data_IF_554264772792
#
_entry.id   IF_554264772792
#
_cell.length_a   1.000
_cell.length_b   1.000
_cell.length_c   1.000
_cell.angle_alpha   90.00
_cell.angle_beta   90.00
_cell.angle_gamma   90.00
#
_symmetry.space_group_name_H-M   'P 1'
#
loop_
_entity.id
_entity.type
_entity.pdbx_description
1 polymer ?
#
# COMPACT_ATOMS: atom_id res chain seq x y z
N UNK A 1 -14.83 52.54 42.05
CA UNK A 1 -14.37 52.82 40.87
C UNK A 1 -15.34 52.62 40.00
N UNK A 2 -16.49 52.70 39.36
CA UNK A 2 -16.76 54.81 39.31
C UNK A 2 -15.98 54.87 37.44
N UNK A 3 -16.57 55.43 36.69
CA UNK A 3 -16.35 55.14 34.96
C UNK A 3 -17.27 53.91 34.49
N UNK A 4 -17.71 54.12 33.80
CA UNK A 4 -18.89 55.26 32.93
C UNK A 4 -18.14 55.56 31.46
N UNK A 5 -19.10 54.98 30.64
CA UNK A 5 -19.12 55.86 29.32
C UNK A 5 -20.21 55.30 28.42
N UNK A 6 -20.75 55.97 27.96
CA UNK A 6 -22.69 56.13 27.65
C UNK A 6 -22.16 56.52 26.17
N UNK A 7 -22.76 55.94 24.87
CA UNK A 7 -23.05 56.81 23.82
C UNK A 7 -23.92 56.18 22.68
N UNK A 8 -24.94 56.69 22.07
CA UNK A 8 -25.71 56.01 21.38
C UNK A 8 -26.17 56.10 20.26
N UNK A 9 -26.85 55.64 19.50
CA UNK A 9 -27.81 55.71 18.04
C UNK A 9 -27.18 56.36 16.95
N UNK A 10 -27.33 55.71 15.70
CA UNK A 10 -28.47 56.06 14.68
C UNK A 10 -28.50 55.13 14.05
N UNK A 11 -29.64 55.00 13.40
CA UNK A 11 -30.01 54.34 12.17
C UNK A 11 -30.74 54.69 11.56
N UNK A 12 -30.67 54.96 9.98
CA UNK A 12 -31.16 55.57 8.99
C UNK A 12 -31.94 54.58 7.88
N UNK A 13 -33.14 54.16 7.78
CA UNK A 13 -33.77 54.05 6.61
C UNK A 13 -34.03 54.87 5.44
N UNK A 14 -33.75 53.91 4.45
CA UNK A 14 -34.44 55.21 2.88
C UNK A 14 -34.68 54.41 1.39
N UNK A 15 -35.82 54.65 1.45
CA UNK A 15 -36.79 53.40 0.43
C UNK A 15 -37.81 54.43 -0.49
N UNK A 16 -37.84 54.56 -1.62
CA UNK A 16 -37.56 53.59 -2.90
C UNK A 16 -37.16 54.55 -4.36
N UNK A 17 -36.89 53.60 -5.65
CA UNK A 17 -37.41 54.45 -7.07
C UNK A 17 -37.11 53.11 -7.69
N UNK A 18 -38.51 53.28 -8.20
CA UNK A 18 -38.68 51.95 -9.53
C UNK A 18 -38.18 52.88 -11.14
N UNK A 19 -37.47 51.96 -11.79
CA UNK A 19 -37.54 52.70 -13.34
C UNK A 19 -37.04 51.27 -14.45
N UNK A 20 -38.04 51.62 -15.22
CA UNK A 20 -38.11 50.75 -16.03
C UNK A 20 -37.79 51.88 -17.79
N UNK A 21 -37.01 51.14 -18.00
CA UNK A 21 -37.23 52.15 -19.79
C UNK A 21 -36.92 50.71 -20.94
N UNK A 22 -36.94 51.02 -22.41
CA UNK A 22 -36.86 49.73 -23.04
C UNK A 22 -35.60 49.94 -24.28
N UNK A 23 -35.23 48.69 -24.60
CA UNK A 23 -35.06 48.24 -25.86
C UNK A 23 -33.91 49.24 -26.71
N UNK A 24 -32.56 48.52 -26.48
CA UNK A 24 -32.02 49.33 -28.39
C UNK A 24 -31.52 47.28 -28.68
N UNK A 25 -32.13 46.88 -29.84
CA UNK A 25 -31.26 45.79 -30.03
C UNK A 25 -29.69 45.86 -30.85
N UNK A 26 -28.90 44.84 -30.80
CA UNK A 26 -28.17 44.73 -31.65
C UNK A 26 -27.19 43.14 -31.59
N UNK A 27 -27.64 42.68 -32.61
CA UNK A 27 -27.49 40.95 -32.95
C UNK A 27 -25.64 41.47 -32.87
N UNK A 28 -25.25 40.00 -32.59
CA UNK A 28 -24.11 39.63 -32.10
C UNK A 28 -24.26 38.29 -32.24
N UNK A 29 -24.30 37.79 -33.41
CA UNK A 29 -24.42 36.29 -33.38
C UNK A 29 -22.95 35.71 -33.23
N UNK A 30 -22.62 35.15 -32.38
CA UNK A 30 -21.09 34.15 -32.07
C UNK A 30 -21.36 32.98 -31.75
N UNK A 31 -20.62 31.92 -32.02
CA UNK A 31 -20.91 30.54 -31.83
C UNK A 31 -19.98 30.18 -30.18
N UNK A 32 -21.09 29.48 -29.63
CA UNK A 32 -20.58 28.97 -28.20
C UNK A 32 -22.02 28.33 -27.71
N UNK A 33 -22.13 26.80 -28.33
CA UNK A 33 -22.38 25.64 -27.42
C UNK A 33 -21.30 25.15 -26.51
N UNK A 34 -21.51 25.52 -25.43
CA UNK A 34 -20.40 25.34 -24.00
C UNK A 34 -20.83 23.78 -23.77
N UNK A 35 -20.27 23.19 -24.53
CA UNK A 35 -20.57 21.21 -23.95
C UNK A 35 -20.26 21.68 -22.63
N UNK A 36 -21.40 21.12 -21.78
CA UNK A 36 -21.45 21.06 -20.39
C UNK A 36 -21.05 20.08 -20.32
N UNK A 37 -19.38 20.10 -20.00
CA UNK A 37 -18.54 18.93 -19.40
C UNK A 37 -19.43 18.24 -18.53
N UNK A 38 -19.23 16.60 -18.16
CA UNK A 38 -20.02 15.92 -17.45
C UNK A 38 -19.19 16.67 -15.28
N UNK A 39 -19.90 17.18 -14.74
CA UNK A 39 -18.85 17.55 -13.98
C UNK A 39 -18.73 15.89 -13.06
N UNK A 40 -17.57 15.30 -12.57
CA UNK A 40 -17.17 14.09 -11.73
C UNK A 40 -18.48 14.59 -10.32
N UNK A 41 -19.21 14.12 -10.52
CA UNK A 41 -20.29 14.17 -9.51
C UNK A 41 -19.97 13.97 -8.30
N UNK A 42 -20.11 14.77 -7.35
CA UNK A 42 -19.89 14.83 -5.77
C UNK A 42 -20.52 13.52 -4.90
N UNK A 43 -20.70 12.49 -5.08
CA UNK A 43 -22.19 11.21 -5.08
C UNK A 43 -21.22 11.63 -3.43
N UNK A 44 -22.72 11.42 -2.43
CA UNK A 44 -22.54 11.28 -1.18
C UNK A 44 -22.00 9.60 -1.53
N UNK A 45 -20.62 9.29 -0.52
CA UNK A 45 -20.45 8.22 0.06
C UNK A 45 -21.37 6.73 0.04
N UNK A 46 -21.49 5.74 -0.22
CA UNK A 46 -22.69 4.99 -0.12
C UNK A 46 -22.41 4.48 1.42
N UNK A 47 -23.87 4.39 1.79
CA UNK A 47 -23.97 3.97 3.42
C UNK A 47 -23.24 2.25 3.58
N UNK A 48 -22.71 2.19 4.71
CA UNK A 48 -21.82 1.19 4.78
C UNK A 48 -23.40 -0.34 4.39
N UNK A 49 -23.41 -1.16 4.10
CA UNK A 49 -24.25 -2.17 3.96
C UNK A 49 -23.69 -3.37 5.48
N UNK A 50 -24.26 -3.84 6.05
CA UNK A 50 -24.38 -4.30 7.33
C UNK A 50 -23.31 -5.45 7.55
N UNK A 51 -22.34 -5.16 7.84
CA UNK A 51 -20.90 -6.24 8.29
C UNK A 51 -21.19 -6.63 9.31
N UNK A 52 -20.18 -7.62 9.61
CA UNK A 52 -19.93 -8.62 11.03
C UNK A 52 -18.46 -8.13 10.51
N UNK A 53 -18.46 -7.49 11.92
CA UNK A 53 -16.77 -7.23 11.95
C UNK A 53 -16.04 -7.47 13.44
N UNK A 54 -14.84 -7.58 13.48
CA UNK A 54 -14.42 -7.34 14.91
C UNK A 54 -14.83 -6.46 16.01
N UNK A 55 -14.77 -6.46 17.28
CA UNK A 55 -15.56 -6.23 18.24
C UNK A 55 -15.28 -4.73 18.69
N UNK A 56 -13.88 -4.38 18.13
CA UNK A 56 -13.18 -2.90 18.03
C UNK A 56 -13.59 -1.80 16.93
N UNK A 57 -14.55 -2.27 16.36
CA UNK A 57 -15.57 -1.63 14.86
C UNK A 57 -16.71 -1.99 15.52
N UNK A 58 -17.20 -0.61 14.74
CA UNK A 58 -18.78 -0.17 15.24
C UNK A 58 -19.33 -0.48 13.54
N UNK A 59 -20.05 -1.36 13.25
CA UNK A 59 -20.37 -1.72 11.75
C UNK A 59 -21.67 -0.71 11.72
N UNK A 60 -21.84 0.14 12.62
CA UNK A 60 -23.26 1.18 12.21
C UNK A 60 -22.24 2.18 11.54
N UNK A 61 -21.47 2.23 12.05
CA UNK A 61 -20.06 3.96 11.54
C UNK A 61 -18.85 3.93 10.51
N UNK A 62 -19.72 3.67 9.33
CA UNK A 62 -18.51 4.09 8.09
C UNK A 62 -19.61 4.24 7.32
N UNK A 63 -18.61 4.26 5.82
CA UNK A 63 -19.00 4.47 4.30
C UNK A 63 -18.29 2.79 3.84
N UNK A 64 -18.73 3.14 2.63
CA UNK A 64 -18.69 2.07 1.69
C UNK A 64 -18.13 2.62 0.11
N UNK A 65 -17.14 1.81 -0.67
CA UNK A 65 -17.81 2.37 -1.93
C UNK A 65 -17.53 0.95 -2.88
N UNK A 66 -18.65 0.90 -3.94
CA UNK A 66 -18.59 -0.14 -4.78
C UNK A 66 -18.30 0.05 -5.95
N UNK A 67 -17.10 -1.22 -6.53
CA UNK A 67 -16.01 -0.49 -7.45
C UNK A 67 -16.67 -1.01 -8.81
N UNK A 68 -17.19 -0.25 -9.86
CA UNK A 68 -17.76 -0.45 -11.37
C UNK A 68 -16.97 -1.30 -12.29
N UNK A 69 -17.49 -2.66 -12.21
CA UNK A 69 -16.38 -3.14 -13.11
C UNK A 69 -15.02 -3.65 -13.50
N UNK A 70 -14.55 -4.60 -12.61
CA UNK A 70 -13.58 -5.23 -11.80
C UNK A 70 -13.04 -6.16 -13.40
N UNK A 71 -11.48 -6.14 -13.42
CA UNK A 71 -11.27 -6.93 -14.09
C UNK A 71 -10.75 -8.30 -13.13
N UNK A 72 -11.83 -9.14 -13.92
CA UNK A 72 -11.74 -11.07 -13.57
C UNK A 72 -10.00 -11.07 -12.91
N UNK A 73 -8.98 -10.89 -13.52
CA UNK A 73 -8.04 -10.95 -13.51
C UNK A 73 -6.58 -9.74 -12.03
N UNK A 74 -7.84 -9.53 -11.50
CA UNK A 74 -7.07 -8.19 -10.51
C UNK A 74 -6.35 -9.02 -9.34
N UNK A 75 -4.82 -8.95 -9.53
CA UNK A 75 -3.78 -9.19 -8.42
C UNK A 75 -3.98 -8.09 -7.60
N UNK A 76 -4.45 -6.92 -7.47
CA UNK A 76 -4.78 -5.91 -6.58
C UNK A 76 -5.90 -5.34 -5.96
N UNK A 77 -6.64 -4.65 -4.99
CA UNK A 77 -7.27 -3.47 -5.00
C UNK A 77 -7.06 -2.54 -5.94
N UNK A 78 -7.71 -1.76 -6.41
CA UNK A 78 -7.15 -0.09 -7.34
C UNK A 78 -7.13 0.98 -5.97
N UNK A 79 -7.08 0.78 -4.77
CA UNK A 79 -7.02 1.92 -3.47
C UNK A 79 -6.18 1.69 -2.80
N UNK A 80 -5.40 2.74 -2.30
CA UNK A 80 -4.52 2.53 -1.20
C UNK A 80 -5.18 3.91 -0.10
N UNK A 81 -4.17 3.71 1.25
CA UNK A 81 -4.64 4.49 2.07
C UNK A 81 -3.42 5.24 2.49
N UNK A 82 -3.76 6.30 2.47
CA UNK A 82 -2.73 7.76 3.04
C UNK A 82 -2.85 8.35 4.48
N UNK A 83 -1.80 7.61 5.50
CA UNK A 83 -2.34 7.52 6.68
C UNK A 83 -1.82 9.02 7.41
N UNK A 84 -0.96 9.65 6.57
CA UNK A 84 -0.75 11.48 7.16
C UNK A 84 -1.82 11.94 6.66
N UNK A 85 -2.54 11.76 5.70
CA UNK A 85 -3.47 12.94 4.58
C UNK A 85 -5.09 11.96 5.36
N UNK A 86 -4.94 10.76 5.76
CA UNK A 86 -6.02 10.23 6.75
C UNK A 86 -7.35 10.72 5.84
N UNK A 87 -6.91 9.62 4.35
CA UNK A 87 -7.56 9.75 3.37
C UNK A 87 -8.02 8.10 2.93
N UNK A 88 -8.28 7.91 1.78
CA UNK A 88 -8.69 7.10 0.62
C UNK A 88 -8.53 7.63 -0.52
N UNK A 89 -7.31 6.87 -1.22
CA UNK A 89 -7.74 7.47 -2.37
C UNK A 89 -7.69 5.63 -3.14
N UNK A 90 -8.78 5.52 -4.33
CA UNK A 90 -9.25 4.85 -4.74
C UNK A 90 -9.62 5.46 -6.91
N UNK A 91 -9.61 4.50 -7.48
CA UNK A 91 -9.69 4.75 -9.35
C UNK A 91 -10.99 4.30 -9.21
N UNK A 92 -11.77 5.05 -10.47
CA UNK A 92 -12.58 4.41 -11.18
C UNK A 92 -12.57 4.47 -12.66
N UNK A 93 -12.84 3.50 -12.90
CA UNK A 93 -13.01 3.32 -14.32
C UNK A 93 -13.76 3.85 -14.89
N UNK A 94 -13.82 4.35 -16.20
CA UNK A 94 -14.97 4.46 -17.09
C UNK A 94 -14.66 4.77 -18.76
N UNK A 95 -15.99 5.71 -19.21
CA UNK A 95 -15.25 5.16 -20.79
C UNK A 95 -14.44 5.46 -21.60
N UNK A 96 -14.17 7.17 -20.87
CA UNK A 96 -12.99 7.56 -21.67
C UNK A 96 -11.58 7.41 -20.78
N UNK A 97 -11.41 6.47 -19.20
CA UNK A 97 -9.63 6.10 -19.21
C UNK A 97 -10.23 6.37 -17.44
N UNK A 98 -9.68 6.90 -16.54
CA UNK A 98 -9.62 6.55 -15.49
C UNK A 98 -9.71 8.12 -14.15
N UNK A 99 -10.33 8.06 -13.36
CA UNK A 99 -10.42 9.11 -12.35
C UNK A 99 -10.07 8.52 -10.80
N UNK A 100 -8.96 9.19 -10.47
CA UNK A 100 -8.42 8.89 -8.71
C UNK A 100 -9.10 10.00 -7.83
N UNK A 101 -10.17 8.97 -7.12
CA UNK A 101 -10.66 9.52 -6.25
C UNK A 101 -10.61 9.75 -5.08
N UNK A 102 -9.60 11.12 -3.88
CA UNK A 102 -9.64 10.88 -2.82
C UNK A 102 -10.78 10.99 -1.60
N UNK A 103 -11.15 10.59 -0.84
CA UNK A 103 -11.71 10.51 0.14
C UNK A 103 -11.74 10.17 1.74
N UNK A 104 -12.06 11.45 2.74
CA UNK A 104 -11.41 10.89 4.05
C UNK A 104 -11.96 10.06 4.12
N UNK A 105 -11.28 9.10 5.17
CA UNK A 105 -11.40 7.64 5.88
C UNK A 105 -12.42 8.01 7.01
N UNK A 106 -12.52 9.28 7.77
CA UNK A 106 -13.39 8.76 8.83
C UNK A 106 -15.00 9.01 8.29
N UNK A 107 -15.23 9.81 6.96
CA UNK A 107 -16.43 10.31 6.49
C UNK A 107 -17.06 10.37 5.07
N UNK A 108 -15.96 9.50 4.35
CA UNK A 108 -16.16 9.35 2.91
C UNK A 108 -16.61 10.98 2.38
N UNK A 109 -16.44 11.82 2.95
CA UNK A 109 -16.59 13.06 1.91
C UNK A 109 -15.28 13.18 1.05
N UNK A 110 -15.40 13.70 -0.29
CA UNK A 110 -14.41 13.82 -1.35
C UNK A 110 -13.61 14.97 -0.63
N UNK A 111 -12.62 14.52 -0.77
CA UNK A 111 -11.19 15.70 -0.61
C UNK A 111 -11.21 16.17 -2.15
N UNK A 112 -10.89 15.54 -3.28
CA UNK A 112 -10.66 15.58 -4.71
C UNK A 112 -10.67 14.72 -5.76
N UNK A 113 -10.61 14.57 -6.80
CA UNK A 113 -10.99 13.98 -8.23
C UNK A 113 -10.05 14.66 -8.99
N UNK A 114 -9.28 13.84 -9.74
CA UNK A 114 -8.41 13.86 -10.51
C UNK A 114 -8.88 14.63 -11.78
N UNK A 115 -8.35 15.11 -12.84
CA UNK A 115 -8.62 14.89 -14.12
C UNK A 115 -8.47 13.45 -14.69
N UNK A 116 -9.64 13.17 -15.84
CA UNK A 116 -8.95 12.05 -16.67
C UNK A 116 -7.55 11.79 -16.90
N UNK A 117 -7.02 10.30 -16.25
CA UNK A 117 -5.79 9.80 -16.13
C UNK A 117 -5.62 8.54 -17.06
N UNK A 118 -4.93 8.19 -17.51
CA UNK A 118 -4.78 6.84 -18.41
C UNK A 118 -3.24 6.65 -18.48
N UNK A 119 -3.56 5.35 -18.36
CA UNK A 119 -2.09 4.56 -18.34
C UNK A 119 -1.48 4.00 -19.41
N UNK A 120 -0.56 3.60 -20.02
CA UNK A 120 0.59 3.74 -20.87
C UNK A 120 -0.98 2.78 -21.89
N UNK A 121 -0.40 2.36 -22.86
CA UNK A 121 -1.20 1.00 -23.95
C UNK A 121 -0.65 -0.74 -23.60
N UNK A 122 -1.42 -1.07 -23.14
CA UNK A 122 -0.63 -2.67 -22.22
C UNK A 122 -0.14 -3.61 -23.40
N UNK A 123 0.90 -3.99 -22.98
CA UNK A 123 1.67 -4.83 -24.02
C UNK A 123 1.00 -6.25 -24.74
N UNK A 124 0.84 -6.17 -25.42
CA UNK A 124 0.03 -7.46 -26.56
C UNK A 124 0.78 -8.54 -26.10
N UNK A 125 1.78 -8.77 -25.82
CA UNK A 125 2.35 -10.28 -25.83
C UNK A 125 1.94 -10.98 -24.49
N UNK A 126 1.52 -9.53 -23.74
CA UNK A 126 0.94 -10.49 -22.23
C UNK A 126 -0.63 -11.05 -22.42
N UNK A 127 -1.20 -10.82 -23.70
CA UNK A 127 -2.60 -11.60 -23.48
C UNK A 127 -2.13 -13.21 -24.30
N UNK A 128 -1.42 -13.92 -24.24
CA UNK A 128 -1.80 -15.17 -24.29
C UNK A 128 -1.89 -16.16 -22.56
N UNK A 129 -2.70 -16.99 -22.77
CA UNK A 129 -3.52 -17.50 -21.62
C UNK A 129 -2.70 -17.43 -20.74
N UNK A 130 -1.48 -17.53 -20.52
CA UNK A 130 -0.62 -18.48 -19.28
C UNK A 130 0.33 -17.33 -18.93
N UNK A 131 0.37 -15.65 -19.00
CA UNK A 131 0.84 -14.91 -18.65
C UNK A 131 0.14 -14.17 -17.74
N UNK A 132 1.15 -13.89 -16.41
CA UNK A 132 0.04 -13.15 -15.17
C UNK A 132 -0.48 -11.49 -15.52
N UNK A 133 -1.32 -11.29 -16.32
CA UNK A 133 -1.70 -10.31 -17.20
C UNK A 133 -2.39 -9.48 -15.76
N UNK A 134 -2.43 -9.34 -14.82
CA UNK A 134 -3.09 -8.20 -13.88
C UNK A 134 -1.58 -7.26 -13.58
N UNK A 135 -0.45 -7.29 -14.22
CA UNK A 135 0.42 -6.73 -14.31
C UNK A 135 0.13 -5.27 -15.07
N UNK A 136 -0.66 -5.18 -15.94
CA UNK A 136 -1.02 -4.30 -16.87
C UNK A 136 -2.46 -3.51 -16.45
N UNK A 137 -2.59 -3.87 -15.49
CA UNK A 137 -4.28 -2.81 -14.49
C UNK A 137 -3.09 -1.91 -14.01
N UNK A 138 -4.18 -0.80 -14.11
CA UNK A 138 -3.78 0.54 -13.34
C UNK A 138 -4.03 0.58 -11.92
N UNK A 139 -3.19 0.41 -11.16
CA UNK A 139 -2.89 0.76 -9.96
C UNK A 139 -2.84 2.42 -9.01
N UNK A 140 -2.84 2.05 -7.63
CA UNK A 140 -2.80 2.98 -6.48
C UNK A 140 -1.38 2.45 -6.14
N UNK A 141 -0.76 3.75 -5.22
CA UNK A 141 0.45 3.44 -3.92
C UNK A 141 0.73 4.52 -3.30
N UNK A 142 0.65 4.95 -2.22
CA UNK A 142 0.88 5.80 -1.41
C UNK A 142 2.51 6.18 -1.50
N UNK A 143 3.40 7.45 -1.82
CA UNK A 143 4.48 7.53 -1.21
C UNK A 143 5.13 8.69 -0.49
N UNK A 144 5.57 8.91 -0.09
CA UNK A 144 6.14 10.45 0.27
C UNK A 144 7.46 10.62 0.55
N UNK A 145 7.68 12.02 0.83
CA UNK A 145 9.41 12.97 0.56
C UNK A 145 9.26 13.91 1.90
N UNK A 146 9.97 14.30 2.50
CA UNK A 146 10.26 15.18 3.21
C UNK A 146 8.97 15.48 3.89
N UNK A 147 8.28 14.61 4.64
CA UNK A 147 7.20 14.37 5.16
C UNK A 147 5.74 14.44 5.03
N UNK A 148 6.34 15.32 3.21
CA UNK A 148 4.75 15.40 2.40
C UNK A 148 4.26 14.10 1.89
N UNK A 149 2.85 13.54 1.89
CA UNK A 149 2.39 12.11 0.89
C UNK A 149 1.63 12.93 -0.13
N UNK A 150 1.94 11.66 -0.94
CA UNK A 150 1.79 11.52 -2.30
C UNK A 150 0.76 10.11 -2.79
N UNK A 151 -0.28 10.13 -3.18
CA UNK A 151 -1.19 9.37 -3.76
C UNK A 151 -0.76 9.29 -5.29
N UNK A 152 0.08 8.13 -6.05
CA UNK A 152 0.87 7.89 -7.09
C UNK A 152 -0.10 6.83 -7.60
N UNK A 153 -0.99 7.29 -8.61
CA UNK A 153 -1.31 6.46 -10.14
C UNK A 153 -0.18 5.87 -11.16
N UNK A 154 -0.21 4.62 -11.00
CA UNK A 154 0.61 3.93 -12.20
C UNK A 154 -0.13 3.22 -13.11
N UNK A 155 0.83 2.53 -13.81
CA UNK A 155 0.25 1.37 -14.80
C UNK A 155 1.69 0.71 -15.67
N UNK A 156 1.75 -0.20 -16.05
CA UNK A 156 2.63 -0.88 -16.89
C UNK A 156 2.28 -0.53 -18.82
N UNK A 157 3.18 -0.48 -19.12
CA UNK A 157 3.08 -0.69 -20.95
C UNK A 157 4.08 -0.04 -21.70
N UNK A 158 3.57 0.25 -23.12
CA UNK A 158 4.15 0.82 -23.82
C UNK A 158 3.77 2.39 -24.21
N UNK A 159 4.62 3.51 -24.12
CA UNK A 159 4.66 4.46 -24.88
C UNK A 159 5.52 4.87 -26.15
N UNK A 160 4.82 5.87 -27.22
CA UNK A 160 5.65 6.40 -28.36
C UNK A 160 5.39 5.49 -29.06
N UNK A 161 4.36 4.07 -29.32
CA UNK A 161 4.03 3.49 -30.24
C UNK A 161 3.12 3.64 -30.97
N UNK A 162 3.31 3.48 -32.41
CA UNK A 162 2.55 4.13 -33.90
C UNK A 162 2.84 2.89 -34.50
N UNK A 163 2.38 3.41 -36.26
CA UNK A 163 3.17 2.81 -37.73
C UNK A 163 4.19 2.86 -37.85
N UNK A 164 5.23 3.68 -37.41
CA UNK A 164 6.19 4.33 -37.65
C UNK A 164 7.41 3.48 -36.72
N UNK A 165 6.98 3.57 -35.01
CA UNK A 165 7.57 3.63 -34.16
C UNK A 165 7.49 2.40 -33.33
N UNK A 166 8.43 1.52 -32.89
CA UNK A 166 7.85 0.38 -31.82
C UNK A 166 7.59 0.57 -30.64
N UNK A 167 7.69 1.66 -30.37
CA UNK A 167 7.67 2.50 -29.08
C UNK A 167 8.68 2.16 -28.15
N UNK A 168 8.43 2.33 -26.74
CA UNK A 168 9.32 2.07 -25.31
C UNK A 168 8.54 1.18 -24.40
N UNK A 169 8.95 0.23 -23.46
CA UNK A 169 8.17 -0.64 -22.53
C UNK A 169 8.38 0.52 -21.25
N UNK A 170 7.55 1.30 -20.53
CA UNK A 170 7.32 1.97 -19.38
C UNK A 170 6.58 1.82 -18.33
N UNK A 171 6.94 1.96 -17.26
CA UNK A 171 5.99 2.09 -15.86
C UNK A 171 5.99 3.55 -15.71
N UNK A 172 4.84 3.93 -15.89
CA UNK A 172 4.30 5.54 -15.94
C UNK A 172 3.86 5.77 -14.81
N UNK A 173 3.97 6.96 -13.97
CA UNK A 173 3.63 7.16 -12.83
C UNK A 173 3.28 8.37 -12.81
N UNK A 174 2.16 8.67 -12.18
CA UNK A 174 1.36 9.64 -12.01
C UNK A 174 1.56 10.49 -10.59
N UNK A 175 1.93 11.40 -10.09
CA UNK A 175 1.99 12.09 -8.68
C UNK A 175 1.46 13.26 -8.17
N UNK A 176 0.20 12.80 -7.15
CA UNK A 176 -0.66 13.60 -6.67
C UNK A 176 -0.82 13.78 -5.44
N UNK A 177 -0.42 15.44 -5.08
CA UNK A 177 -0.30 15.56 -3.39
C UNK A 177 -1.74 14.84 -2.77
N UNK A 178 -1.18 14.34 -1.76
CA UNK A 178 -2.85 13.69 -1.06
C UNK A 178 -3.66 14.64 -0.49
N UNK A 179 -2.87 15.73 -0.01
CA UNK A 179 -3.68 16.79 0.78
C UNK A 179 -4.42 18.19 -0.44
N UNK A 180 -4.65 17.39 -1.85
CA UNK A 180 -5.11 18.38 -2.90
C UNK A 180 -6.41 18.66 -2.49
N UNK A 181 -6.79 19.25 -3.41
CA UNK A 181 -8.80 19.91 -3.07
C UNK A 181 -9.35 20.47 -4.33
N UNK A 182 -10.53 19.83 -4.34
CA UNK A 182 -11.62 20.14 -5.48
C UNK A 182 -11.60 19.32 -6.92
N UNK A 183 -11.68 19.57 -7.64
CA UNK A 183 -12.11 18.46 -8.83
C UNK A 183 -10.96 18.92 -9.68
N UNK A 184 -10.89 17.80 -10.95
CA UNK A 184 -10.15 17.87 -12.14
C UNK A 184 -8.37 18.55 -11.47
N UNK A 185 -8.28 18.09 -10.42
CA UNK A 185 -6.69 17.94 -10.14
C UNK A 185 -6.34 17.08 -11.12
N UNK A 186 -4.81 17.83 -11.46
CA UNK A 186 -4.08 17.43 -12.42
C UNK A 186 -2.64 17.04 -11.38
N UNK A 187 -1.82 16.10 -12.07
CA UNK A 187 -0.54 15.82 -11.16
C UNK A 187 0.59 16.80 -10.48
N UNK A 188 1.13 16.49 -9.93
CA UNK A 188 2.45 17.84 -9.54
C UNK A 188 3.30 17.00 -10.86
N UNK A 189 3.97 15.65 -10.97
CA UNK A 189 4.68 15.06 -11.46
C UNK A 189 3.95 14.06 -12.47
N UNK A 190 4.59 13.93 -13.72
CA UNK A 190 4.17 12.84 -14.32
C UNK A 190 5.52 12.40 -14.59
N UNK A 191 6.26 11.05 -14.20
CA UNK A 191 7.41 10.34 -14.84
C UNK A 191 7.00 9.18 -15.18
N UNK A 192 8.40 8.97 -16.19
CA UNK A 192 8.08 7.44 -17.15
C UNK A 192 9.91 6.93 -16.85
N UNK A 193 9.24 5.91 -15.72
CA UNK A 193 10.38 4.73 -16.06
C UNK A 193 10.82 3.95 -16.95
N UNK A 194 11.97 3.67 -17.94
CA UNK A 194 11.89 2.75 -19.07
C UNK A 194 12.23 1.48 -18.06
N UNK A 195 11.94 1.02 -18.97
CA UNK A 195 12.89 -0.42 -19.31
C UNK A 195 13.31 -1.27 -21.01
N UNK A 196 13.52 -2.30 -20.40
CA UNK A 196 14.40 -2.96 -21.88
C UNK A 196 12.89 -3.17 -22.04
N UNK A 197 12.45 -3.94 -23.47
CA UNK A 197 11.29 -4.64 -23.60
C UNK A 197 11.47 -6.05 -23.29
N UNK A 198 10.31 -6.70 -23.33
CA UNK A 198 10.57 -7.94 -23.13
C UNK A 198 11.10 -8.35 -21.89
N UNK A 199 12.01 -7.91 -20.99
CA UNK A 199 12.73 -8.08 -19.64
C UNK A 199 11.67 -7.79 -18.20
N UNK A 200 10.64 -7.47 -18.56
CA UNK A 200 9.87 -7.71 -16.84
C UNK A 200 9.15 -8.72 -16.29
N UNK A 201 10.25 -9.50 -15.50
CA UNK A 201 9.37 -10.14 -14.86
C UNK A 201 9.29 -9.98 -13.24
N UNK A 202 8.53 -10.33 -12.69
CA UNK A 202 8.13 -9.73 -11.28
C UNK A 202 7.80 -8.31 -10.93
N UNK A 203 7.16 -7.51 -12.24
CA UNK A 203 6.94 -5.98 -11.88
C UNK A 203 6.50 -5.83 -10.24
N UNK A 204 7.07 -5.04 -9.95
CA UNK A 204 6.54 -4.26 -8.46
C UNK A 204 6.71 -3.12 -8.82
N UNK A 205 5.69 -2.22 -8.34
CA UNK A 205 5.81 -0.89 -7.72
C UNK A 205 5.24 -0.54 -6.17
N UNK A 206 6.05 0.17 -5.58
CA UNK A 206 6.51 0.28 -3.60
C UNK A 206 6.38 1.84 -3.52
N UNK A 207 5.41 2.29 -2.64
CA UNK A 207 5.61 3.52 -2.41
C UNK A 207 6.16 3.36 -1.00
N UNK A 208 6.93 4.28 -0.46
CA UNK A 208 7.62 4.50 0.84
C UNK A 208 8.06 6.18 1.38
N UNK A 209 8.88 6.56 2.24
CA UNK A 209 9.14 7.36 2.86
C UNK A 209 10.10 8.50 1.64
N UNK A 210 10.74 7.08 1.13
CA UNK A 210 11.88 8.07 0.41
C UNK A 210 11.30 8.23 -1.32
N UNK A 211 10.15 7.90 -1.50
CA UNK A 211 10.01 8.32 -2.62
C UNK A 211 9.08 6.58 -3.22
N UNK A 212 8.69 6.51 -4.36
CA UNK A 212 8.89 5.52 -5.34
C UNK A 212 9.84 4.32 -5.54
N UNK A 213 9.69 2.67 -5.36
CA UNK A 213 10.74 2.07 -5.94
C UNK A 213 10.05 0.82 -6.79
N UNK A 214 10.57 1.24 -7.89
CA UNK A 214 10.37 0.21 -9.33
C UNK A 214 11.41 -1.19 -9.60
N UNK A 215 10.88 -1.98 -9.59
CA UNK A 215 11.76 -3.35 -9.26
C UNK A 215 10.90 -4.38 -10.62
N UNK A 216 11.91 -4.89 -11.35
CA UNK A 216 11.81 -5.89 -12.43
C UNK A 216 12.73 -6.73 -12.56
N UNK A 217 12.67 -7.81 -11.96
CA UNK A 217 13.61 -9.02 -11.82
C UNK A 217 14.92 -8.09 -11.16
N UNK A 218 16.11 -8.11 -11.38
CA UNK A 218 17.26 -7.61 -10.90
C UNK A 218 17.55 -6.11 -10.83
N UNK A 219 16.83 -5.79 -11.98
CA UNK A 219 16.77 -4.26 -12.05
C UNK A 219 15.77 -3.55 -11.40
N UNK A 220 16.19 -2.35 -10.62
CA UNK A 220 15.41 -1.48 -10.03
C UNK A 220 15.69 0.14 -10.32
N UNK A 221 14.60 1.04 -10.26
CA UNK A 221 14.25 2.35 -10.04
C UNK A 221 14.00 3.09 -9.17
N UNK A 222 14.34 3.96 -8.59
CA UNK A 222 14.13 4.83 -7.68
C UNK A 222 13.70 6.06 -8.32
N UNK A 223 12.39 6.83 -7.64
CA UNK A 223 11.74 7.83 -7.88
C UNK A 223 11.71 9.28 -7.14
N UNK A 224 12.38 9.85 -7.40
CA UNK A 224 11.98 11.17 -6.36
C UNK A 224 10.70 11.87 -6.33
N UNK A 225 9.51 11.34 -6.00
CA UNK A 225 8.17 12.17 -5.75
C UNK A 225 8.12 13.47 -6.20
N UNK A 226 8.97 14.55 -5.34
CA UNK A 226 8.99 15.79 -5.18
C UNK A 226 9.62 16.33 -6.57
N UNK A 227 10.38 15.95 -7.23
CA UNK A 227 11.49 16.45 -7.65
C UNK A 227 11.17 16.09 -9.51
N UNK A 228 10.23 14.35 -9.71
CA UNK A 228 10.49 13.45 -10.46
C UNK A 228 11.99 13.15 -11.33
N UNK A 229 13.04 12.95 -10.57
CA UNK A 229 14.10 12.54 -10.79
C UNK A 229 13.89 10.62 -10.79
N UNK A 230 14.64 10.16 -11.67
CA UNK A 230 15.00 8.80 -11.84
C UNK A 230 16.30 8.30 -11.62
N UNK A 231 16.90 7.58 -10.78
CA UNK A 231 17.61 7.00 -10.75
C UNK A 231 17.72 5.29 -10.92
N UNK A 232 18.29 4.88 -11.89
CA UNK A 232 18.17 3.24 -11.83
C UNK A 232 19.32 2.73 -11.73
N UNK A 233 19.12 1.81 -11.73
CA UNK A 233 20.35 0.45 -10.89
C UNK A 233 19.96 -1.09 -11.82
N UNK A 234 20.81 -1.16 -12.35
CA UNK A 234 21.28 -1.70 -13.64
C UNK A 234 21.33 -3.14 -13.06
N UNK A 235 22.43 -3.40 -12.47
CA UNK A 235 22.37 -5.26 -11.63
C UNK A 235 22.56 -4.52 -10.15
N UNK A 236 21.33 -5.08 -9.78
CA UNK A 236 21.78 -5.44 -7.98
C UNK A 236 22.76 -6.26 -7.52
N UNK A 237 23.57 -7.22 -8.44
CA UNK A 237 24.54 -8.03 -7.85
C UNK A 237 26.04 -7.06 -7.78
N UNK A 238 25.72 -5.87 -8.33
CA UNK A 238 26.77 -5.34 -8.32
C UNK A 238 27.00 -4.12 -7.35
N UNK A 239 25.80 -3.85 -6.52
CA UNK A 239 25.71 -2.92 -5.41
C UNK A 239 26.54 -3.24 -3.89
N UNK A 240 26.56 -4.23 -3.85
CA UNK A 240 27.00 -4.83 -2.68
C UNK A 240 28.50 -5.04 -2.97
N UNK A 241 29.50 -4.36 -2.21
CA UNK A 241 31.01 -4.88 -2.85
C UNK A 241 31.95 -6.08 -2.53
N UNK A 242 31.49 -6.67 -1.00
CA UNK A 242 31.64 -8.56 -0.34
C UNK A 242 30.86 -9.44 -1.67
N UNK A 243 29.99 -8.83 -2.67
CA UNK A 243 29.52 -10.05 -3.63
C UNK A 243 30.47 -9.77 -4.89
N UNK A 244 31.72 -9.26 -4.95
CA UNK A 244 32.29 -9.40 -6.30
C UNK A 244 32.76 -11.11 -7.00
N UNK A 245 32.77 -11.87 -6.38
CA UNK A 245 33.37 -13.32 -6.35
C UNK A 245 32.01 -13.92 -7.05
N UNK A 246 31.21 -13.33 -8.03
CA UNK A 246 29.70 -14.10 -8.08
C UNK A 246 29.00 -14.55 -7.10
N UNK A 247 29.46 -14.48 -5.80
CA UNK A 247 28.68 -15.16 -4.42
C UNK A 247 26.98 -14.49 -4.62
N UNK A 248 26.93 -13.66 -4.92
CA UNK A 248 25.76 -12.84 -4.94
C UNK A 248 24.50 -12.97 -5.76
N UNK A 249 24.51 -13.79 -6.88
CA UNK A 249 23.93 -13.74 -7.92
C UNK A 249 22.43 -14.05 -7.46
N UNK A 250 21.46 -13.77 -8.38
CA UNK A 250 20.06 -13.27 -7.54
C UNK A 250 19.63 -12.65 -6.91
N UNK A 251 20.89 -11.23 -7.08
CA UNK A 251 20.49 -9.91 -5.82
C UNK A 251 19.00 -9.27 -6.75
N UNK A 252 18.37 -8.70 -5.13
CA UNK A 252 17.01 -8.16 -5.58
C UNK A 252 17.21 -6.72 -4.95
N UNK A 253 16.51 -5.96 -5.03
CA UNK A 253 16.46 -4.33 -4.69
C UNK A 253 14.61 -4.53 -3.68
N UNK A 254 14.79 -4.98 -2.97
CA UNK A 254 13.10 -5.28 -1.85
C UNK A 254 12.72 -3.87 -1.41
N UNK A 255 13.72 -2.60 -1.56
CA UNK A 255 13.33 -1.12 -0.71
C UNK A 255 14.31 -0.27 -1.04
N UNK A 256 13.80 1.28 -0.39
CA UNK A 256 14.55 2.23 -0.55
C UNK A 256 14.75 2.96 0.88
N UNK A 257 15.59 3.09 1.19
CA UNK A 257 15.66 4.10 2.91
C UNK A 257 15.93 5.48 2.38
N UNK A 258 16.95 6.12 3.25
CA UNK A 258 17.60 7.76 3.39
C UNK A 258 19.10 7.41 3.18
N UNK A 259 19.59 5.83 3.51
CA UNK A 259 20.83 5.93 3.22
C UNK A 259 20.78 5.08 1.30
N UNK A 260 19.85 4.69 0.99
CA UNK A 260 20.15 3.79 -0.22
C UNK A 260 19.08 2.77 -0.62
N UNK A 261 19.11 2.28 -1.75
CA UNK A 261 18.39 1.10 -1.94
C UNK A 261 19.00 -0.47 -1.02
N UNK A 262 18.35 -0.87 -0.23
CA UNK A 262 18.54 -2.29 0.07
C UNK A 262 18.61 -2.84 -0.87
N UNK A 263 19.63 -4.32 -0.99
CA UNK A 263 19.74 -5.16 -1.51
C UNK A 263 19.65 -6.61 -1.07
N UNK A 264 18.86 -7.29 -1.20
CA UNK A 264 18.81 -8.98 -0.26
C UNK A 264 19.54 -9.58 -1.62
N UNK A 265 19.98 -10.66 -0.93
CA UNK A 265 20.71 -11.85 -2.11
C UNK A 265 20.08 -13.46 -1.78
N UNK A 266 20.15 -13.44 -2.91
CA UNK A 266 19.32 -15.22 -3.14
C UNK A 266 20.77 -16.36 -2.84
N UNK A 267 21.99 -16.48 -3.37
CA UNK A 267 22.49 -17.09 -3.56
C UNK A 267 23.71 -17.54 -2.27
N UNK A 268 24.00 -16.67 -1.57
CA UNK A 268 24.34 -16.81 0.01
C UNK A 268 23.48 -16.59 0.97
N UNK A 269 22.12 -16.00 0.54
CA UNK A 269 21.42 -15.75 1.35
C UNK A 269 21.91 -14.19 2.44
N UNK A 270 21.07 -13.40 2.66
CA UNK A 270 21.70 -11.93 3.05
C UNK A 270 21.03 -10.80 2.96
N UNK A 271 21.47 -9.54 3.12
CA UNK A 271 20.91 -8.42 2.81
C UNK A 271 21.63 -7.20 3.70
N UNK A 272 21.56 -5.91 3.22
CA UNK A 272 22.51 -5.02 3.65
C UNK A 272 21.85 -3.72 2.24
N UNK A 273 22.72 -2.70 2.98
CA UNK A 273 23.09 -1.22 2.44
C UNK A 273 24.16 -1.03 1.56
N UNK A 274 24.54 -0.98 0.34
CA UNK A 274 25.89 -0.70 -0.25
C UNK A 274 26.79 0.42 0.36
N UNK A 275 27.84 -0.04 1.35
CA UNK A 275 28.98 0.98 1.58
C UNK A 275 28.44 1.51 3.18
N UNK A 276 26.70 0.90 4.05
CA UNK A 276 27.21 0.78 5.43
C UNK A 276 26.95 -0.01 6.12
N UNK A 277 26.35 -1.47 6.00
CA UNK A 277 26.13 -2.39 7.07
C UNK A 277 25.95 -3.56 5.81
N UNK A 278 26.64 -5.05 6.02
CA UNK A 278 25.52 -6.20 5.80
C UNK A 278 25.12 -7.31 6.89
N UNK A 279 24.26 -8.28 6.49
CA UNK A 279 23.41 -9.22 7.47
C UNK A 279 24.42 -9.82 8.49
N UNK A 280 25.52 -10.41 7.95
CA UNK A 280 26.85 -11.34 8.44
C UNK A 280 27.42 -10.31 9.88
N UNK A 281 27.55 -9.21 10.01
CA UNK A 281 28.18 -8.38 10.83
C UNK A 281 26.83 -8.13 12.01
N UNK A 282 25.85 -8.66 11.82
CA UNK A 282 24.48 -8.37 12.67
C UNK A 282 24.01 -9.53 13.11
N UNK A 283 24.60 -10.98 12.49
CA UNK A 283 23.81 -11.91 12.97
C UNK A 283 23.66 -12.35 14.36
N UNK A 284 22.25 -13.32 14.34
CA UNK A 284 22.23 -13.73 16.07
C UNK A 284 23.39 -14.81 16.19
N UNK A 285 23.25 -14.90 17.45
CA UNK A 285 24.63 -15.76 17.85
C UNK A 285 24.47 -17.30 17.27
N UNK A 286 25.52 -18.06 17.31
CA UNK A 286 24.95 -19.42 15.78
C UNK A 286 24.75 -19.26 14.43
N UNK A 287 24.55 -17.96 13.81
CA UNK A 287 23.86 -18.05 12.81
C UNK A 287 25.25 -16.93 11.84
N UNK A 288 24.94 -16.95 10.73
CA UNK A 288 25.25 -15.82 9.58
C UNK A 288 25.13 -14.93 8.72
N UNK A 289 24.10 -15.51 8.11
CA UNK A 289 23.20 -14.62 6.87
C UNK A 289 21.91 -14.96 7.59
N UNK A 290 21.14 -13.60 6.72
CA UNK A 290 19.81 -13.39 7.35
C UNK A 290 18.94 -13.40 6.03
N UNK A 291 17.55 -14.20 5.88
CA UNK A 291 17.45 -13.78 4.72
C UNK A 291 15.77 -12.47 4.83
N UNK A 292 15.91 -11.38 4.32
CA UNK A 292 15.50 -10.61 4.17
C UNK A 292 13.69 -11.08 3.57
N UNK A 293 12.77 -10.98 4.44
CA UNK A 293 11.44 -11.49 4.11
C UNK A 293 10.70 -10.34 3.70
N UNK A 294 10.57 -9.15 4.43
CA UNK A 294 9.65 -8.02 4.20
C UNK A 294 10.86 -6.33 4.32
N UNK A 295 10.38 -5.88 4.25
CA UNK A 295 10.53 -4.03 4.16
C UNK A 295 9.39 -3.24 4.15
N UNK A 296 10.11 -2.05 5.13
CA UNK A 296 8.45 -0.87 5.36
C UNK A 296 9.22 -0.34 5.51
N UNK A 297 9.11 1.16 5.74
CA UNK A 297 9.49 2.36 5.48
C UNK A 297 10.81 2.84 6.96
N UNK A 298 10.17 2.06 7.67
CA UNK A 298 11.23 2.32 9.26
C UNK A 298 11.47 1.37 9.64
N UNK A 299 11.46 0.20 9.57
CA UNK A 299 12.06 -1.30 9.72
C UNK A 299 12.34 -2.24 8.64
N UNK A 300 13.41 -3.20 8.43
CA UNK A 300 13.46 -4.30 7.39
C UNK A 300 12.80 -5.82 9.00
N UNK A 301 12.47 -6.62 7.69
CA UNK A 301 11.63 -7.82 8.36
C UNK A 301 12.71 -9.02 8.09
N UNK A 302 13.47 -10.00 8.18
CA UNK A 302 14.39 -10.55 8.40
C UNK A 302 14.22 -12.49 9.31
N UNK A 303 14.71 -13.11 8.51
CA UNK A 303 14.45 -14.52 9.23
C UNK A 303 16.13 -15.21 9.13
N UNK A 304 16.64 -15.78 10.32
CA UNK A 304 17.83 -16.12 10.70
C UNK A 304 17.37 -17.79 11.47
N UNK A 305 18.22 -18.58 10.24
CA UNK A 305 18.08 -20.01 10.84
C UNK A 305 19.77 -20.91 11.36
N UNK A 306 19.32 -21.68 12.35
CA UNK A 306 20.13 -21.98 12.75
C UNK A 306 21.36 -22.66 12.37
N UNK A 307 22.74 -22.92 12.55
CA UNK A 307 24.07 -23.41 11.75
C UNK A 307 23.54 -25.08 12.50
N UNK A 308 23.75 -25.59 10.86
CA UNK A 308 24.19 -26.91 11.06
C UNK A 308 23.69 -28.14 11.38
N UNK A 309 23.82 -29.82 11.36
CA UNK A 309 22.97 -30.65 11.17
C UNK A 309 23.71 -31.13 12.65
N UNK A 310 21.77 -30.96 13.52
CA UNK A 310 21.89 -30.79 14.97
C UNK A 310 21.86 -29.67 15.65
N UNK A 311 21.94 -28.20 15.42
CA UNK A 311 21.79 -27.27 15.76
C UNK A 311 20.44 -26.65 16.06
N UNK A 312 20.53 -25.93 17.08
CA UNK A 312 18.77 -25.60 17.47
C UNK A 312 17.85 -25.23 16.75
N UNK A 313 16.23 -26.28 16.45
CA UNK A 313 15.53 -26.05 15.32
C UNK A 313 14.59 -24.78 15.43
N UNK A 314 15.24 -23.84 15.47
CA UNK A 314 14.93 -22.16 16.04
C UNK A 314 15.02 -21.11 15.25
N UNK A 315 14.22 -21.13 14.45
CA UNK A 315 14.35 -19.65 13.35
C UNK A 315 14.14 -18.64 14.40
N UNK A 316 15.00 -17.51 14.36
CA UNK A 316 14.90 -15.72 14.94
C UNK A 316 14.40 -15.35 13.81
N UNK A 317 12.98 -14.63 14.42
CA UNK A 317 12.85 -13.72 13.26
C UNK A 317 12.96 -12.30 14.24
N UNK A 318 13.20 -10.92 13.27
CA UNK A 318 14.02 -9.68 13.66
C UNK A 318 13.61 -8.66 12.79
N UNK A 319 13.21 -7.67 13.45
CA UNK A 319 13.18 -6.31 13.25
C UNK A 319 14.53 -5.67 13.23
N UNK A 320 15.04 -5.02 11.94
CA UNK A 320 15.80 -4.39 11.87
C UNK A 320 15.77 -2.91 11.42
N UNK A 321 16.85 -1.72 12.61
CA UNK A 321 16.48 -0.43 11.50
C UNK A 321 17.45 -0.56 10.62
N UNK A 322 16.42 0.43 9.45
CA UNK A 322 17.53 0.27 8.25
C UNK A 322 18.22 1.09 8.36
N UNK A 323 18.52 2.31 8.98
CA UNK A 323 20.06 3.05 9.10
C UNK A 323 21.19 2.51 9.29
N UNK A 324 21.41 1.44 10.87
CA UNK A 324 22.47 0.70 11.39
C UNK A 324 22.30 -0.53 11.11
N UNK A 325 21.16 -1.70 10.84
CA UNK A 325 20.74 -3.23 11.45
C UNK A 325 20.86 -2.89 11.95
N UNK A 326 20.42 -2.54 13.28
CA UNK A 326 20.74 -3.25 14.48
C UNK A 326 18.90 -3.62 15.03
N UNK A 327 19.00 -4.71 15.51
CA UNK A 327 18.07 -5.15 16.10
C UNK A 327 16.74 -4.40 16.64
N UNK A 328 15.84 -4.19 15.98
CA UNK A 328 14.50 -3.46 16.86
C UNK A 328 13.79 -4.25 18.09
N UNK A 329 13.55 -5.14 17.21
CA UNK A 329 12.55 -6.50 18.19
C UNK A 329 12.60 -7.68 17.42
N UNK A 330 12.53 -8.64 18.24
CA UNK A 330 13.26 -10.23 17.73
C UNK A 330 11.97 -10.95 18.08
N UNK A 331 11.90 -12.65 18.04
CA UNK A 331 11.09 -13.79 18.68
C UNK A 331 11.74 -14.57 17.60
N UNK A 332 12.00 -16.13 18.53
CA UNK A 332 12.39 -17.00 18.52
C UNK A 332 11.19 -18.14 18.56
N UNK A 333 11.26 -18.59 17.49
CA UNK A 333 9.74 -19.90 17.10
C UNK A 333 10.80 -21.17 16.59
N UNK A 334 9.64 -21.76 17.11
CA UNK A 334 10.34 -23.54 16.71
C UNK A 334 10.03 -23.86 15.21
N UNK A 335 10.65 -25.05 15.10
CA UNK A 335 10.35 -25.60 13.66
C UNK A 335 9.77 -26.77 13.55
N UNK A 336 8.55 -27.30 14.82
CA UNK A 336 7.76 -28.21 14.80
C UNK A 336 6.51 -27.48 13.73
N UNK A 337 6.55 -25.82 13.70
CA UNK A 337 5.67 -24.94 12.86
C UNK A 337 6.07 -24.65 11.68
N UNK A 338 7.06 -25.52 10.84
CA UNK A 338 7.73 -25.67 9.53
C UNK A 338 8.19 -26.92 8.92
N UNK A 339 7.95 -28.37 10.08
CA UNK A 339 8.35 -29.48 9.36
C UNK A 339 7.27 -30.17 8.47
N UNK A 340 6.71 -29.85 7.82
CA UNK A 340 5.74 -30.26 7.27
C UNK A 340 5.92 -29.89 5.42
N UNK A 341 7.19 -29.23 5.43
CA UNK A 341 7.20 -28.24 3.74
C UNK A 341 6.42 -27.48 3.63
N UNK A 342 5.19 -27.12 4.14
CA UNK A 342 4.07 -26.31 4.58
C UNK A 342 5.02 -24.82 5.38
N UNK A 343 5.83 -23.71 4.44
CA UNK A 343 6.05 -22.57 5.27
C UNK A 343 5.15 -21.77 6.09
N UNK A 344 5.79 -20.78 6.69
CA UNK A 344 5.30 -19.86 7.14
C UNK A 344 3.85 -19.24 6.41
N UNK A 345 3.61 -19.40 4.97
CA UNK A 345 3.07 -18.63 4.23
C UNK A 345 2.06 -19.78 3.75
N UNK A 346 2.39 -21.54 3.82
CA UNK A 346 1.25 -22.01 3.11
C UNK A 346 2.69 -22.70 1.80
N UNK A 347 2.07 -23.57 1.02
CA UNK A 347 2.41 -23.97 -0.28
C UNK A 347 2.90 -22.96 -1.54
N UNK A 348 2.31 -22.25 -1.66
CA UNK A 348 2.41 -20.93 -2.93
C UNK A 348 3.42 -20.17 -2.30
N UNK A 349 4.54 -20.16 -2.48
CA UNK A 349 5.49 -18.98 -2.37
C UNK A 349 5.64 -17.49 -3.40
N UNK A 350 4.90 -17.74 -4.29
CA UNK A 350 4.25 -16.34 -5.13
C UNK A 350 3.26 -15.34 -4.33
N UNK A 351 2.70 -15.89 -3.34
CA UNK A 351 1.40 -15.12 -2.73
C UNK A 351 2.02 -14.79 -0.98
N UNK A 352 3.21 -14.34 -1.09
CA UNK A 352 3.66 -13.87 0.74
C UNK A 352 3.16 -12.72 0.53
N UNK A 353 1.69 -12.84 1.76
CA UNK A 353 1.48 -11.71 2.79
C UNK A 353 2.51 -10.59 2.85
N UNK A 354 2.46 -9.20 2.17
CA UNK A 354 3.55 -8.61 2.90
C UNK A 354 3.34 -7.85 4.42
N UNK A 355 4.42 -7.55 4.73
CA UNK A 355 4.31 -7.35 5.94
C UNK A 355 3.80 -6.00 6.33
N UNK A 356 3.00 -6.19 7.10
CA UNK A 356 1.55 -4.66 7.32
C UNK A 356 2.23 -3.82 8.61
N UNK A 357 2.33 -2.58 8.76
CA UNK A 357 2.70 -1.74 9.70
C UNK A 357 1.58 -1.36 10.26
N UNK A 358 1.43 -1.06 11.36
CA UNK A 358 0.21 -0.22 11.78
C UNK A 358 0.29 1.06 11.54
N UNK A 359 -1.08 2.16 11.41
CA UNK A 359 -1.11 3.16 11.10
C UNK A 359 0.22 4.77 11.93
N UNK A 360 0.38 3.86 12.70
CA UNK A 360 1.54 5.02 13.81
C UNK A 360 2.73 4.38 13.88
N UNK A 361 3.14 3.36 13.11
CA UNK A 361 4.28 2.82 13.05
C UNK A 361 4.60 1.66 14.65
N UNK A 362 4.28 1.77 15.22
CA UNK A 362 4.11 1.16 16.51
C UNK A 362 4.56 -0.39 16.30
N UNK A 363 3.12 -0.93 15.31
CA UNK A 363 3.21 -2.52 15.94
C UNK A 363 3.13 -3.03 13.63
N UNK A 364 3.82 -4.20 13.81
CA UNK A 364 4.31 -5.12 12.62
C UNK A 364 3.45 -6.22 12.42
N UNK A 365 3.16 -6.87 11.77
CA UNK A 365 2.69 -8.17 11.56
C UNK A 365 3.00 -8.57 10.22
N UNK A 366 3.70 -9.93 10.12
CA UNK A 366 3.80 -10.67 9.44
C UNK A 366 3.69 -11.96 9.20
N UNK A 367 2.59 -12.26 8.73
CA UNK A 367 2.21 -13.82 9.12
C UNK A 367 1.87 -14.25 10.05
N UNK A 368 2.42 -14.97 10.35
CA UNK A 368 2.56 -16.14 11.83
C UNK A 368 3.87 -15.40 12.88
N UNK A 369 3.95 -14.26 12.20
CA UNK A 369 4.62 -13.30 13.32
C UNK A 369 4.02 -12.05 13.95
N UNK A 370 4.48 -11.45 15.12
CA UNK A 370 3.84 -9.42 15.37
C UNK A 370 4.84 -9.27 15.96
N UNK A 371 4.48 -8.09 16.07
CA UNK A 371 5.82 -7.02 16.39
C UNK A 371 5.67 -5.92 17.66
N UNK A 372 5.81 -5.47 18.48
CA UNK A 372 5.49 -4.02 19.37
C UNK A 372 7.18 -3.68 19.45
N UNK A 373 7.12 -2.56 18.41
CA UNK A 373 8.37 -1.97 18.17
C UNK A 373 9.09 -0.84 19.31
N UNK A 374 7.72 -0.79 19.81
CA UNK A 374 8.50 0.86 20.85
C UNK A 374 8.49 -0.64 21.97
N UNK A 375 7.55 -1.44 22.31
CA UNK A 375 7.61 -2.57 23.96
C UNK A 375 9.58 -3.41 23.02
N UNK A 376 9.55 -3.34 22.15
CA UNK A 376 10.85 -4.09 21.33
C UNK A 376 10.30 -5.76 21.83
N UNK A 377 9.43 -5.95 21.40
CA UNK A 377 9.18 -7.52 21.87
C UNK A 377 8.54 -8.00 20.54
N UNK A 378 8.23 -9.63 19.98
CA UNK A 378 8.05 -10.04 19.19
C UNK A 378 7.04 -11.31 19.41
N UNK A 379 6.43 -11.70 19.04
CA UNK A 379 5.68 -12.88 19.09
C UNK A 379 5.35 -13.78 18.21
N UNK A 380 5.60 -15.29 18.57
CA UNK A 380 5.42 -16.39 17.70
C UNK A 380 4.02 -17.19 17.67
N UNK A 381 3.07 -17.08 16.74
CA UNK A 381 2.00 -17.52 16.40
C UNK A 381 1.60 -18.73 15.23
N UNK A 382 2.81 -19.02 14.96
CA UNK A 382 3.28 -20.46 14.07
C UNK A 382 2.65 -22.04 14.70
N UNK A 383 1.95 -21.83 15.95
CA UNK A 383 1.21 -23.09 16.24
C UNK A 383 2.43 -23.96 17.02
N UNK A 384 2.28 -24.56 18.10
CA UNK A 384 2.62 -25.91 19.41
C UNK A 384 2.33 -26.57 19.77
N UNK A 385 1.71 -27.64 18.71
CA UNK A 385 1.13 -29.12 18.64
C UNK A 385 -0.49 -28.77 19.17
N UNK A 386 -0.83 -28.25 20.29
CA UNK A 386 -1.88 -28.13 20.60
C UNK A 386 -2.51 -26.84 20.23
N UNK A 387 -1.85 -25.75 19.39
CA UNK A 387 -2.55 -24.17 19.12
C UNK A 387 -2.12 -24.48 17.43
N UNK A 388 -3.32 -24.01 16.54
CA UNK A 388 -3.47 -24.58 15.07
C UNK A 388 -2.11 -22.89 14.54
N UNK A 389 -1.38 -23.05 13.68
CA UNK A 389 -0.62 -21.77 12.97
C UNK A 389 -2.32 -20.65 12.58
N UNK A 390 -1.42 -19.46 13.43
CA UNK A 390 -2.49 -18.04 12.80
C UNK A 390 -1.20 -17.30 11.74
N UNK A 391 -2.38 -16.79 10.74
CA UNK A 391 -2.03 -15.65 9.47
C UNK A 391 -2.34 -14.33 9.96
N UNK A 392 -1.79 -13.73 9.94
CA UNK A 392 -1.68 -11.61 10.24
C UNK A 392 -1.94 -11.44 8.92
N UNK A 393 -2.73 -10.42 9.09
CA UNK A 393 -2.99 -9.88 7.58
C UNK A 393 -2.73 -8.27 7.73
N UNK A 394 -3.24 -7.57 9.05
CA UNK A 394 -3.68 -6.40 9.43
C UNK A 394 -3.15 -6.10 10.79
N UNK A 395 -2.73 -5.14 11.14
CA UNK A 395 -2.83 -4.33 12.54
C UNK A 395 -3.31 -3.05 12.79
N UNK A 396 -3.79 -2.67 14.09
CA UNK A 396 -4.37 -1.30 14.70
C UNK A 396 -3.62 -0.53 14.98
N UNK A 397 -3.83 1.09 15.58
CA UNK A 397 -3.12 1.43 16.56
C UNK A 397 -2.96 1.32 17.68
N UNK A 398 -4.24 0.49 18.34
CA UNK A 398 -4.15 -0.08 19.67
C UNK A 398 -3.57 -1.23 19.96
N UNK A 399 -2.89 -2.06 18.52
CA UNK A 399 -1.78 -2.79 19.44
C UNK A 399 -2.95 -4.23 19.02
N UNK A 400 -3.97 -4.22 18.30
CA UNK A 400 -4.38 -5.80 18.09
C UNK A 400 -4.15 -5.90 16.48
N UNK A 401 -3.64 -7.27 16.79
CA UNK A 401 -3.77 -7.43 15.20
C UNK A 401 -5.17 -8.88 14.74
N UNK A 402 -4.95 -8.57 12.90
CA UNK A 402 -6.42 -9.55 12.58
C UNK A 402 -5.59 -10.73 11.48
N UNK A 403 -6.41 -11.40 11.44
CA UNK A 403 -5.78 -12.87 10.09
C UNK A 403 -6.89 -13.77 10.53
N UNK A 404 -6.39 -15.08 10.24
CA UNK A 404 -7.07 -16.06 10.53
C UNK A 404 -6.10 -17.28 10.91
N UNK A 405 -6.61 -18.37 11.16
CA UNK A 405 -6.20 -19.93 11.00
C UNK A 405 -5.66 -20.45 9.81
N UNK A 406 -4.33 -20.61 9.60
CA UNK A 406 -3.95 -21.39 8.57
C UNK A 406 -4.81 -22.29 7.71
N UNK A 407 -5.12 -22.53 6.74
CA UNK A 407 -5.54 -23.80 6.23
C UNK A 407 -4.90 -25.00 6.55
N UNK A 408 -5.69 -26.18 7.09
CA UNK A 408 -4.67 -27.32 7.19
C UNK A 408 -4.19 -28.46 5.82
N UNK A 409 -5.15 -28.21 5.02
CA UNK A 409 -5.39 -29.08 3.35
C UNK A 409 -5.29 -27.88 2.68
N UNK A 410 -4.87 -28.19 1.34
CA UNK A 410 -5.37 -28.00 0.53
C UNK A 410 -7.04 -27.46 -0.30
N UNK A 411 -7.67 -28.73 0.44
CA UNK A 411 -9.22 -28.57 0.27
C UNK A 411 -9.99 -28.02 1.46
N UNK A 412 -9.19 -26.91 2.15
CA UNK A 412 -9.20 -26.71 3.60
C UNK A 412 -10.07 -25.35 3.81
N UNK A 413 -11.67 -25.52 3.53
CA UNK A 413 -13.02 -24.70 3.96
C UNK A 413 -13.01 -24.42 5.41
N UNK A 414 -13.18 -23.09 5.35
CA UNK A 414 -12.81 -21.98 6.82
C UNK A 414 -11.42 -21.98 7.20
N UNK A 415 -10.63 -20.54 6.91
CA UNK A 415 -9.96 -19.90 7.94
C UNK A 415 -10.99 -19.59 9.09
N UNK A 416 -10.56 -19.88 10.59
CA UNK A 416 -11.26 -19.20 11.24
C UNK A 416 -10.86 -17.81 11.61
N UNK A 417 -11.39 -16.55 11.74
CA UNK A 417 -10.70 -15.08 11.59
C UNK A 417 -10.46 -15.48 13.24
N UNK A 418 -9.70 -14.38 13.34
CA UNK A 418 -8.76 -14.03 14.82
C UNK A 418 -8.40 -12.44 15.11
N UNK A 419 -8.57 -11.95 16.30
CA UNK A 419 -7.93 -11.13 17.04
C UNK A 419 -6.85 -11.26 17.74
N UNK A 420 -5.66 -10.88 17.92
CA UNK A 420 -4.66 -10.75 18.65
C UNK A 420 -4.27 -9.49 19.59
N UNK A 421 -4.62 -9.49 20.57
CA UNK A 421 -4.01 -8.13 21.22
C UNK A 421 -2.47 -8.33 21.58
N UNK A 422 -1.39 -7.41 21.15
CA UNK A 422 -0.49 -7.14 21.11
C UNK A 422 0.18 -7.07 22.66
N UNK A 423 -0.63 -6.95 23.53
CA UNK A 423 -0.56 -6.34 24.42
C UNK A 423 -0.68 -7.39 25.74
N UNK A 424 -1.10 -8.74 24.82
CA UNK A 424 -0.76 -9.67 25.92
C UNK A 424 -0.43 -11.05 24.72
N UNK A 425 -0.44 -11.05 23.35
CA UNK A 425 -0.25 -11.73 22.61
C UNK A 425 -0.85 -13.13 22.89
N UNK A 426 -2.54 -13.06 22.99
CA UNK A 426 -3.24 -14.09 23.45
C UNK A 426 -4.34 -13.87 22.18
N UNK A 427 -4.24 -14.60 21.36
CA UNK A 427 -5.51 -14.91 20.33
C UNK A 427 -7.11 -15.28 21.30
N UNK A 428 -7.75 -14.44 19.85
CA UNK A 428 -9.05 -14.58 20.03
C UNK A 428 -9.96 -15.53 19.00
N UNK A 429 -10.36 -16.03 18.95
CA UNK A 429 -11.22 -16.68 17.73
C UNK A 429 -12.51 -15.56 17.64
N UNK A 430 -12.76 -14.73 16.46
CA UNK A 430 -13.71 -14.12 16.44
C UNK A 430 -15.15 -14.80 15.42
N UNK A 431 -16.78 -14.51 15.72
CA UNK A 431 -17.74 -15.25 15.48
C UNK A 431 -17.54 -15.68 13.87
N UNK A 432 -17.86 -16.81 13.30
CA UNK A 432 -18.12 -17.00 11.54
C UNK A 432 -18.78 -16.32 11.04
N UNK A 433 -17.91 -15.96 10.23
CA UNK A 433 -18.43 -14.99 8.78
C UNK A 433 -17.97 -13.58 9.71
N UNK A 434 -17.61 -13.64 10.50
CA UNK A 434 -16.44 -12.00 10.75
C UNK A 434 -15.22 -11.79 9.46
N UNK A 435 -15.66 -10.77 9.19
CA UNK A 435 -15.18 -10.09 8.14
C UNK A 435 -13.88 -9.68 8.65
N UNK A 436 -12.41 -9.81 8.18
CA UNK A 436 -11.44 -8.83 8.36
C UNK A 436 -10.72 -8.16 7.91
N UNK A 437 -9.92 -6.96 8.71
CA UNK A 437 -9.57 -5.81 8.08
C UNK A 437 -8.81 -5.97 7.44
N UNK A 438 -8.46 -5.51 6.10
CA UNK A 438 -6.97 -5.57 5.36
C UNK A 438 -6.63 -4.74 5.05
N UNK A 439 -6.87 -3.58 5.22
CA UNK A 439 -6.69 -1.73 5.22
C UNK A 439 -6.57 -1.04 6.46
N UNK A 440 -5.63 -0.61 7.14
CA UNK A 440 -5.83 0.19 8.16
C UNK A 440 -5.49 1.39 8.17
N UNK A 441 -6.14 2.19 8.51
CA UNK A 441 -5.92 3.81 8.62
C UNK A 441 -6.53 4.21 10.08
N UNK A 442 -5.95 5.46 10.34
CA UNK A 442 -6.05 6.07 11.47
C UNK A 442 -7.35 6.08 12.20
N UNK A 443 -7.82 5.43 13.03
CA UNK A 443 -9.08 4.79 13.97
C UNK A 443 -10.10 4.26 12.93
N UNK A 444 -9.95 3.40 11.88
CA UNK A 444 -10.77 3.24 11.09
C UNK A 444 -9.76 1.58 10.44
N UNK A 445 -10.85 0.70 9.90
CA UNK A 445 -10.71 -0.81 9.27
C UNK A 445 -10.97 -0.32 8.23
N UNK A 446 -10.52 -0.99 6.95
CA UNK A 446 -10.56 -1.36 5.22
C UNK A 446 -11.11 -2.57 5.47
N UNK A 447 -12.39 -3.02 4.99
CA UNK A 447 -12.98 -4.45 4.49
C UNK A 447 -13.29 -4.48 3.24
N UNK A 448 -12.91 -5.94 2.87
CA UNK A 448 -13.40 -5.78 1.17
C UNK A 448 -14.92 -6.72 1.80
N UNK A 449 -15.40 -6.46 0.80
CA UNK A 449 -16.57 -7.13 0.49
C UNK A 449 -17.33 -7.94 -0.87
N UNK A 450 -17.25 -9.12 -1.54
CA UNK A 450 -18.09 -9.24 -2.85
C UNK A 450 -19.11 -10.16 -2.75
N UNK A 451 -20.02 -9.38 -3.14
CA UNK A 451 -21.45 -9.69 -2.49
C UNK A 451 -22.05 -9.61 -4.53
N UNK A 452 -22.65 -10.79 -4.84
CA UNK A 452 -23.40 -10.35 -6.03
C UNK A 452 -22.35 -10.22 -7.11
N UNK A 453 -20.89 -10.75 -7.09
CA UNK A 453 -20.25 -10.39 -8.11
C UNK A 453 -19.61 -8.39 -7.93
N UNK A 454 -20.28 -8.26 -7.03
CA UNK A 454 -19.74 -6.18 -6.76
C UNK A 454 -18.79 -6.78 -5.85
N UNK A 455 -17.89 -6.36 -6.17
CA UNK A 455 -16.53 -5.68 -4.95
C UNK A 455 -16.91 -4.37 -4.80
N UNK A 456 -17.13 -4.59 -2.90
CA UNK A 456 -17.36 -3.51 -2.52
C UNK A 456 -15.80 -3.27 -1.47
N UNK A 457 -15.07 -1.89 -0.96
CA UNK A 457 -14.61 -1.72 -0.31
C UNK A 457 -15.39 -0.63 0.92
N UNK A 458 -15.45 -1.12 1.99
CA UNK A 458 -16.09 -0.63 2.78
C UNK A 458 -14.95 0.20 4.18
N UNK A 459 -15.10 1.15 4.88
CA UNK A 459 -14.33 1.79 5.39
C UNK A 459 -15.26 2.06 7.12
N UNK A 460 -14.80 1.17 8.15
CA UNK A 460 -15.47 1.47 9.15
C UNK A 460 -14.72 1.73 10.22
N UNK A 461 -15.25 2.76 11.20
CA UNK A 461 -14.48 2.87 12.37
C UNK A 461 -14.62 2.15 13.07
N UNK A 462 -13.24 2.75 14.39
CA UNK A 462 -13.38 1.94 15.49
C UNK A 462 -14.25 2.74 16.74
N UNK A 463 -13.80 1.90 17.68
CA UNK A 463 -14.93 2.08 18.66
C UNK A 463 -14.89 3.12 19.97
#
# INVERSE_FOLDING_TARGET
MRGLRVLSCAAVLATVAVGCSESSDSDSSAAGAGHKRPAVQDDPPERLKKLSVPPAYDSAKGWQHTFESLPENLSSIPATVGTKSKSLAYLRTGPTGHVIQSRALGSGRLRWSSKVWNPPVPVKEASDEDSNSGQNAPHLTIAAHGGREYVVAWGHGMEGKDELHNGREIVKLSIFPSNASGYDVTPERTVNVPFEVGRIEELRVHGGSQGILVTAGSHAASVNVRSGKVKQYEDANELLKQCADSACAGSKIPALTSLGPVVSTEGVEGFGIPGHWFSEELAPEGRTNGKLLAATDESLFASWEAKGWGGSSKSVFAMHDPETGAVEARVTCSEDAYSDGKDMWGEDKSRMPPATVSPNGRYLVAGSVAFDLKEKRGFCLMGDGDRKRLILLSVGDNGTAYGGTAPEDADGEHSTPVAVPLASGSPKALPQGTQIPLMMGPGVGGFLTNENEELSLAIVRER
#
